data_IF_139064498810
#
_entry.id   IF_139064498810
#
_cell.length_a   1.000
_cell.length_b   1.000
_cell.length_c   1.000
_cell.angle_alpha   90.00
_cell.angle_beta   90.00
_cell.angle_gamma   90.00
#
_symmetry.space_group_name_H-M   'P 1'
#
loop_
_entity.id
_entity.type
_entity.pdbx_description
1 polymer ?
#
# COMPACT_ATOMS: atom_id res chain seq x y z
N UNK A 1 2.45 18.02 5.87
CA UNK A 1 3.85 17.60 4.42
C UNK A 1 2.78 17.17 3.32
N UNK A 2 2.71 17.93 1.76
CA UNK A 2 2.59 17.14 0.97
C UNK A 2 3.61 16.53 0.07
N UNK A 3 3.56 15.34 -0.07
CA UNK A 3 4.30 14.63 -0.81
C UNK A 3 4.08 14.83 -2.84
N UNK A 4 5.01 15.59 -3.18
CA UNK A 4 4.98 15.63 -4.91
C UNK A 4 4.52 14.54 -5.49
N UNK A 5 3.75 14.61 -6.65
CA UNK A 5 3.79 13.38 -7.69
C UNK A 5 5.05 12.64 -8.37
N UNK A 6 5.57 11.89 -8.15
CA UNK A 6 7.41 11.69 -9.17
C UNK A 6 6.63 11.85 -10.77
N UNK A 7 7.66 12.94 -11.21
CA UNK A 7 7.54 13.02 -12.95
C UNK A 7 7.66 11.63 -13.97
N UNK A 8 7.22 12.00 -15.05
CA UNK A 8 7.73 10.69 -16.00
C UNK A 8 9.12 10.13 -16.23
N UNK A 9 9.97 11.19 -15.92
CA UNK A 9 11.71 11.06 -15.67
C UNK A 9 11.78 10.06 -14.21
N UNK A 10 11.10 10.68 -13.40
CA UNK A 10 11.29 9.76 -12.15
C UNK A 10 10.50 8.72 -12.05
N UNK A 11 10.06 8.08 -12.89
CA UNK A 11 9.14 6.81 -13.01
C UNK A 11 9.76 6.10 -13.72
N UNK A 12 10.40 6.66 -14.81
CA UNK A 12 11.18 6.15 -16.19
C UNK A 12 12.80 5.33 -15.10
N UNK A 13 12.97 6.59 -14.58
CA UNK A 13 14.42 6.20 -13.74
C UNK A 13 14.19 4.94 -12.70
N UNK A 14 13.21 5.11 -11.72
CA UNK A 14 12.44 4.21 -10.91
C UNK A 14 12.07 2.43 -11.74
N UNK A 15 11.94 2.66 -12.89
CA UNK A 15 11.70 1.47 -13.74
C UNK A 15 13.11 0.93 -14.00
N UNK A 16 14.31 1.89 -14.58
CA UNK A 16 15.55 1.63 -15.09
C UNK A 16 16.03 0.64 -13.68
N UNK A 17 16.53 1.24 -12.43
CA UNK A 17 16.58 0.92 -10.96
C UNK A 17 16.03 -0.36 -10.88
N UNK A 18 14.84 -0.67 -10.94
CA UNK A 18 14.15 -1.82 -10.59
C UNK A 18 14.78 -2.99 -11.52
N UNK A 19 14.87 -2.76 -12.36
CA UNK A 19 15.06 -3.73 -13.24
C UNK A 19 16.44 -3.82 -13.53
N UNK A 20 17.20 -3.26 -12.91
CA UNK A 20 18.55 -3.17 -12.61
C UNK A 20 18.92 -4.27 -11.42
N UNK A 21 18.24 -4.23 -10.43
CA UNK A 21 17.79 -4.65 -8.96
C UNK A 21 17.56 -6.16 -9.01
N UNK A 22 16.76 -6.35 -10.18
CA UNK A 22 15.91 -7.71 -10.45
C UNK A 22 17.43 -8.18 -10.97
N UNK A 23 18.16 -7.80 -11.76
CA UNK A 23 19.26 -8.42 -12.42
C UNK A 23 20.15 -8.76 -11.68
N UNK A 24 20.27 -8.20 -10.32
CA UNK A 24 21.24 -8.50 -9.32
C UNK A 24 20.66 -9.48 -8.20
N UNK A 25 19.28 -9.18 -8.30
CA UNK A 25 18.61 -10.36 -6.94
C UNK A 25 18.57 -11.82 -7.03
N UNK A 26 19.08 -12.20 -8.21
CA UNK A 26 19.44 -13.79 -8.56
C UNK A 26 18.85 -14.73 -7.97
N UNK A 27 17.15 -14.95 -8.44
CA UNK A 27 16.23 -15.69 -7.69
C UNK A 27 15.88 -15.41 -6.20
N UNK A 28 15.56 -14.07 -5.49
CA UNK A 28 15.03 -13.69 -4.69
C UNK A 28 15.89 -13.64 -3.48
N UNK A 29 17.31 -13.26 -4.18
CA UNK A 29 18.32 -14.30 -2.64
C UNK A 29 19.73 -13.42 -2.26
N UNK A 30 19.48 -12.26 -3.42
CA UNK A 30 20.81 -11.56 -3.82
C UNK A 30 22.15 -12.24 -3.69
N UNK A 31 23.06 -11.23 -4.51
CA UNK A 31 24.36 -12.20 -4.54
C UNK A 31 24.95 -12.46 -2.74
N UNK A 32 26.17 -12.91 -2.56
CA UNK A 32 27.15 -13.06 -1.77
C UNK A 32 27.92 -12.41 -0.83
N UNK A 33 27.97 -11.88 0.02
CA UNK A 33 28.68 -10.29 0.27
C UNK A 33 30.35 -11.26 0.66
N UNK A 34 31.14 -10.28 -0.56
CA UNK A 34 33.21 -10.73 -0.36
C UNK A 34 33.30 -10.25 0.59
N UNK A 35 34.10 -11.66 1.39
CA UNK A 35 34.35 -11.70 2.70
C UNK A 35 35.83 -10.65 2.62
N UNK A 36 35.93 -10.01 4.36
CA UNK A 36 36.34 -9.19 4.21
C UNK A 36 36.47 -7.93 3.95
N UNK A 37 35.58 -7.29 3.44
CA UNK A 37 35.11 -5.74 2.98
C UNK A 37 33.97 -5.66 3.82
N UNK A 38 33.73 -4.24 4.19
CA UNK A 38 32.59 -3.87 4.76
C UNK A 38 31.37 -3.83 4.09
N UNK A 39 30.26 -4.41 5.20
CA UNK A 39 28.75 -4.19 4.68
C UNK A 39 28.10 -3.16 4.62
N UNK A 40 28.17 -2.19 4.50
CA UNK A 40 27.80 -0.63 5.49
C UNK A 40 28.05 0.32 4.38
N UNK A 41 27.75 0.79 3.41
CA UNK A 41 28.90 1.79 2.52
C UNK A 41 28.60 3.36 3.24
N UNK A 42 27.24 3.61 4.12
CA UNK A 42 27.37 5.06 4.09
C UNK A 42 27.86 5.12 5.49
N UNK A 43 27.60 4.07 6.51
CA UNK A 43 29.00 4.10 7.56
C UNK A 43 30.57 3.78 7.06
N UNK A 44 30.65 3.13 6.32
CA UNK A 44 32.13 3.01 5.85
C UNK A 44 32.81 4.28 5.25
N UNK A 45 32.21 5.36 4.50
CA UNK A 45 31.77 6.27 4.04
C UNK A 45 32.54 7.89 5.00
N UNK A 46 31.54 7.91 5.96
CA UNK A 46 31.31 8.23 7.30
C UNK A 46 32.49 7.94 7.92
N UNK A 47 32.88 6.66 8.45
CA UNK A 47 34.18 6.86 9.42
C UNK A 47 35.46 7.03 8.61
N UNK A 48 35.55 6.85 7.27
CA UNK A 48 36.63 7.63 6.88
C UNK A 48 37.06 8.88 6.25
N UNK A 49 35.88 9.84 6.83
CA UNK A 49 35.51 11.08 6.50
C UNK A 49 35.76 11.30 4.80
N UNK A 50 34.98 10.22 3.96
CA UNK A 50 35.00 9.93 2.72
C UNK A 50 33.85 10.81 1.41
N UNK A 51 33.91 11.05 0.32
CA UNK A 51 33.03 10.81 -0.52
C UNK A 51 33.15 9.59 -1.27
N UNK A 52 31.44 9.22 -1.59
CA UNK A 52 31.68 7.77 -3.07
C UNK A 52 32.90 8.24 -3.76
N UNK A 53 33.27 7.92 -4.41
CA UNK A 53 34.77 7.42 -5.53
C UNK A 53 34.29 6.21 -6.62
N UNK A 54 33.71 6.40 -7.73
CA UNK A 54 33.64 5.56 -8.85
C UNK A 54 34.62 4.65 -9.16
N UNK A 55 36.28 5.44 -8.98
CA UNK A 55 37.21 4.96 -9.52
C UNK A 55 37.92 4.27 -8.47
N UNK A 56 37.56 3.93 -7.24
CA UNK A 56 37.93 3.48 -6.10
C UNK A 56 37.83 2.22 -5.80
N UNK A 57 38.54 1.10 -5.81
CA UNK A 57 37.80 -0.23 -5.77
C UNK A 57 37.24 -0.99 -4.89
N UNK A 58 38.13 -0.05 -3.30
CA UNK A 58 37.52 -0.70 -2.15
C UNK A 58 36.03 0.14 -2.29
N UNK A 59 35.73 1.42 -2.65
CA UNK A 59 34.50 2.03 -2.45
C UNK A 59 33.21 1.06 -3.46
N UNK A 60 33.73 0.25 -4.60
CA UNK A 60 32.68 -0.07 -5.20
C UNK A 60 32.15 -1.56 -4.76
N UNK A 61 33.19 -1.94 -3.99
CA UNK A 61 33.70 -3.42 -3.09
C UNK A 61 32.66 -2.88 -1.77
N UNK A 62 32.53 -2.11 -1.03
CA UNK A 62 31.95 -1.53 0.30
C UNK A 62 29.78 -1.51 -0.41
N UNK A 63 30.05 -1.22 -1.79
CA UNK A 63 28.61 -0.77 -2.39
C UNK A 63 28.21 -2.27 -2.93
N UNK A 64 28.91 -2.87 -3.21
CA UNK A 64 28.58 -4.45 -3.65
C UNK A 64 28.05 -5.12 -2.69
N UNK A 65 28.75 -5.20 -1.09
CA UNK A 65 28.64 -5.80 -0.41
C UNK A 65 27.38 -5.14 0.58
N UNK A 66 26.87 -3.94 0.62
CA UNK A 66 25.70 -3.29 1.14
C UNK A 66 24.71 -3.38 0.31
N UNK A 67 24.39 -3.74 -1.26
CA UNK A 67 23.63 -4.27 -1.84
C UNK A 67 23.42 -5.83 -1.73
N UNK A 68 24.16 -6.59 -1.50
CA UNK A 68 24.22 -7.95 -1.19
C UNK A 68 23.48 -8.02 -0.36
N UNK A 69 23.86 -7.08 1.27
CA UNK A 69 23.21 -7.10 2.61
C UNK A 69 21.63 -6.67 2.09
N UNK A 70 21.39 -5.75 1.32
CA UNK A 70 19.66 -5.55 1.36
C UNK A 70 19.09 -6.33 0.99
N UNK A 71 19.50 -6.90 -0.53
CA UNK A 71 18.99 -7.94 -1.14
C UNK A 71 18.74 -8.88 -0.37
N UNK A 72 19.44 -9.60 0.50
CA UNK A 72 19.47 -10.38 1.45
C UNK A 72 18.49 -10.47 2.27
N UNK A 73 18.59 -9.35 2.86
CA UNK A 73 18.01 -8.95 4.50
C UNK A 73 16.32 -9.37 3.83
N UNK A 74 16.28 -8.48 3.11
CA UNK A 74 14.52 -8.58 2.40
C UNK A 74 14.62 -8.79 0.57
N UNK A 75 14.21 -10.20 0.71
CA UNK A 75 14.23 -10.39 -1.05
C UNK A 75 13.23 -9.54 -1.68
N UNK A 76 13.33 -9.34 -2.91
CA UNK A 76 12.14 -8.39 -3.61
C UNK A 76 11.80 -7.39 -3.14
N UNK A 77 12.49 -6.32 -1.98
CA UNK A 77 12.17 -5.39 -1.77
C UNK A 77 11.98 -4.26 -2.52
N UNK A 78 12.65 -3.94 -3.56
CA UNK A 78 12.60 -2.97 -4.88
C UNK A 78 11.57 -3.11 -5.51
N UNK A 79 11.25 -4.12 -6.04
CA UNK A 79 9.61 -4.68 -6.82
C UNK A 79 8.63 -4.49 -5.64
N UNK A 80 8.29 -4.35 -4.32
CA UNK A 80 7.45 -4.10 -3.76
C UNK A 80 7.15 -2.56 -3.60
N UNK A 81 8.53 -1.58 -3.25
CA UNK A 81 8.42 -0.59 -3.16
C UNK A 81 8.27 0.05 -4.44
N UNK A 82 9.57 0.23 -4.97
CA UNK A 82 9.98 0.47 -6.47
C UNK A 82 8.27 0.49 -7.42
N UNK A 83 8.16 -0.89 -7.88
CA UNK A 83 7.40 -1.17 -8.32
C UNK A 83 5.92 -0.81 -7.84
N UNK A 84 5.64 -1.45 -6.84
CA UNK A 84 4.53 -0.73 -6.26
C UNK A 84 4.34 0.98 -6.28
N UNK A 85 5.05 1.80 -6.05
CA UNK A 85 5.11 2.81 -6.02
C UNK A 85 4.68 3.33 -7.75
N UNK A 86 5.90 3.15 -8.56
CA UNK A 86 5.81 3.47 -10.15
C UNK A 86 4.55 2.77 -10.64
N UNK A 87 4.46 1.67 -10.94
CA UNK A 87 3.63 0.57 -11.21
C UNK A 87 2.19 0.47 -10.99
N UNK A 88 1.65 0.88 -9.72
CA UNK A 88 0.73 0.29 -9.31
C UNK A 88 0.04 1.57 -8.49
N UNK A 89 1.01 2.38 -7.83
CA UNK A 89 0.32 3.37 -6.64
C UNK A 89 0.06 4.77 -8.16
N UNK A 90 1.43 4.79 -8.45
CA UNK A 90 1.09 6.03 -9.65
C UNK A 90 1.01 6.11 -11.02
N UNK A 91 0.73 4.44 -11.28
CA UNK A 91 0.03 4.46 -12.26
C UNK A 91 -1.46 4.73 -12.69
N UNK A 92 -1.65 5.23 -13.66
CA UNK A 92 -3.07 6.54 -13.87
C UNK A 92 -4.12 5.67 -13.92
N UNK A 93 -3.82 4.46 -14.53
CA UNK A 93 -4.79 3.58 -15.41
C UNK A 93 -5.77 2.67 -13.58
N UNK A 94 -5.09 2.97 -12.66
CA UNK A 94 -5.20 2.24 -11.19
C UNK A 94 -6.09 3.41 -10.52
N UNK A 95 -5.95 4.38 -10.71
CA UNK A 95 -7.09 5.45 -10.00
C UNK A 95 -7.00 5.48 -9.07
N UNK A 96 -5.79 5.65 -7.94
CA UNK A 96 -5.72 5.53 -6.57
C UNK A 96 -5.65 6.76 -6.30
N UNK A 97 -4.41 7.77 -7.22
CA UNK A 97 -4.08 9.45 -7.19
C UNK A 97 -5.44 10.06 -7.72
N UNK A 98 -5.24 11.17 -7.37
CA UNK A 98 -6.48 12.23 -7.70
C UNK A 98 -5.71 12.87 -9.18
N UNK A 99 -6.15 12.44 -10.19
CA UNK A 99 -5.35 13.04 -11.39
C UNK A 99 -5.08 14.48 -11.69
N UNK A 100 -6.12 15.23 -10.61
CA UNK A 100 -6.09 16.94 -11.14
C UNK A 100 -5.37 17.59 -10.23
N UNK A 101 -4.33 16.87 -8.99
CA UNK A 101 -3.20 17.44 -8.29
C UNK A 101 -1.97 16.69 -8.61
N UNK A 102 -0.76 17.72 -8.32
CA UNK A 102 0.58 17.76 -8.93
C UNK A 102 1.01 16.77 -7.22
N UNK A 103 0.69 16.60 -6.12
CA UNK A 103 0.86 15.93 -5.07
C UNK A 103 0.23 14.48 -4.61
N UNK A 104 0.42 13.73 -3.81
CA UNK A 104 -0.14 12.22 -3.50
C UNK A 104 -1.52 12.73 -2.67
N UNK A 105 -2.82 12.66 -3.52
CA UNK A 105 -3.72 12.31 -2.88
C UNK A 105 -4.80 11.52 -3.43
N UNK A 106 -5.70 10.96 -2.40
CA UNK A 106 -6.54 10.09 -3.24
C UNK A 106 -7.38 10.56 -3.58
N UNK A 107 -7.89 9.31 -4.79
CA UNK A 107 -8.77 9.60 -5.99
C UNK A 107 -10.35 10.28 -5.26
N UNK A 108 -10.95 11.61 -5.71
CA UNK A 108 -11.87 11.96 -5.35
C UNK A 108 -13.41 10.54 -5.22
N UNK A 109 -13.24 9.65 -6.15
CA UNK A 109 -13.75 8.71 -5.91
C UNK A 109 -13.66 7.36 -4.77
N UNK A 110 -12.50 7.21 -4.50
CA UNK A 110 -12.15 6.17 -3.43
C UNK A 110 -12.51 7.25 -2.20
N UNK A 111 -12.65 8.51 -2.07
CA UNK A 111 -12.92 9.16 -0.93
C UNK A 111 -14.68 9.42 -0.82
N UNK A 112 -15.17 9.35 -2.11
CA UNK A 112 -16.61 9.38 -2.01
C UNK A 112 -16.92 7.92 -1.20
N UNK A 113 -16.14 6.79 -2.16
CA UNK A 113 -16.83 5.48 -1.54
C UNK A 113 -16.42 5.54 -0.20
N UNK A 114 -15.28 6.14 0.32
CA UNK A 114 -15.10 5.85 1.81
C UNK A 114 -16.11 6.39 3.10
N UNK A 115 -16.29 7.57 2.17
CA UNK A 115 -17.45 8.39 2.74
C UNK A 115 -18.81 7.58 2.94
N UNK A 116 -19.28 6.70 1.94
CA UNK A 116 -20.41 6.18 1.94
C UNK A 116 -20.24 5.30 2.47
N UNK A 117 -19.31 4.49 2.96
CA UNK A 117 -18.79 3.12 3.61
C UNK A 117 -19.20 3.75 5.51
N UNK A 118 -18.75 4.81 5.45
CA UNK A 118 -18.73 5.34 6.72
C UNK A 118 -20.21 6.00 7.52
N UNK A 119 -20.79 6.03 6.26
CA UNK A 119 -22.29 6.60 6.36
C UNK A 119 -22.85 5.15 6.83
N UNK A 120 -23.12 4.24 5.82
CA UNK A 120 -23.75 2.83 5.97
C UNK A 120 -23.45 2.10 7.44
N UNK A 121 -21.58 2.58 7.99
CA UNK A 121 -21.29 1.75 8.95
C UNK A 121 -22.08 2.35 9.95
N UNK A 122 -22.23 3.41 10.16
CA UNK A 122 -23.22 4.42 11.08
C UNK A 122 -24.56 3.94 11.14
N UNK A 123 -25.06 4.04 10.59
CA UNK A 123 -26.66 3.50 10.61
C UNK A 123 -26.90 2.22 10.69
N UNK A 124 -26.00 0.99 10.06
CA UNK A 124 -25.87 -0.21 9.87
C UNK A 124 -27.10 -0.97 11.95
N UNK A 125 -26.69 -0.18 12.66
CA UNK A 125 -27.71 -0.97 14.24
C UNK A 125 -28.84 -0.21 14.00
N UNK A 126 -28.55 1.40 13.91
CA UNK A 126 -30.07 2.40 13.79
C UNK A 126 -30.58 1.26 12.73
N UNK A 127 -30.58 1.25 11.67
CA UNK A 127 -31.61 0.65 10.28
C UNK A 127 -32.30 -0.71 11.38
N UNK A 128 -31.09 -1.73 11.62
CA UNK A 128 -31.91 -3.20 12.36
C UNK A 128 -32.80 -2.91 13.27
N UNK A 129 -32.21 -1.93 13.98
CA UNK A 129 -33.38 -1.83 15.27
C UNK A 129 -34.62 -1.80 14.83
N UNK A 130 -34.63 -0.36 13.56
CA UNK A 130 -35.63 -0.26 12.95
C UNK A 130 -36.65 -1.16 12.04
N UNK A 131 -35.43 -2.21 11.52
CA UNK A 131 -36.21 -3.24 11.00
C UNK A 131 -36.89 -4.60 11.71
N UNK A 132 -35.91 -4.66 12.87
CA UNK A 132 -36.55 -5.51 14.02
C UNK A 132 -37.30 -5.15 15.13
N UNK A 133 -37.69 -3.44 15.26
CA UNK A 133 -39.32 -3.15 15.82
C UNK A 133 -40.50 -3.39 14.65
N UNK A 134 -40.05 -2.98 13.22
CA UNK A 134 -41.05 -3.31 12.46
C UNK A 134 -41.68 -4.58 12.39
N UNK A 135 -40.91 -5.44 12.19
CA UNK A 135 -40.80 -7.15 12.21
C UNK A 135 -42.04 -7.31 13.56
N UNK A 136 -41.61 -7.09 14.69
CA UNK A 136 -42.53 -7.15 15.50
C UNK A 136 -43.44 -6.35 16.22
N UNK A 137 -43.95 -4.87 15.58
CA UNK A 137 -44.95 -4.68 15.20
C UNK A 137 -46.07 -5.54 14.18
N UNK A 138 -45.38 -5.73 13.44
CA UNK A 138 -45.77 -6.61 12.25
C UNK A 138 -46.55 -7.78 13.00
N UNK A 139 -45.71 -8.56 13.60
CA UNK A 139 -46.32 -9.90 14.42
C UNK A 139 -47.44 -9.30 15.28
N UNK A 140 -47.42 -8.48 15.86
CA UNK A 140 -47.80 -8.46 17.23
C UNK A 140 -49.85 -8.14 16.35
N UNK A 141 -49.62 -7.15 15.48
CA UNK A 141 -51.02 -7.27 14.38
C UNK A 141 -51.58 -7.99 14.04
N UNK A 142 -51.15 -8.82 13.60
CA UNK A 142 -51.26 -10.36 12.52
C UNK A 142 -51.95 -11.22 13.59
N UNK A 143 -51.29 -10.84 14.91
CA UNK A 143 -51.58 -11.91 15.94
C UNK A 143 -53.09 -11.21 16.26
N UNK A 144 -53.06 -9.84 16.87
CA UNK A 144 -54.38 -9.54 17.10
C UNK A 144 -55.39 -9.69 16.40
N UNK A 145 -55.02 -9.42 15.37
CA UNK A 145 -56.17 -9.77 14.06
C UNK A 145 -56.47 -11.28 13.82
N UNK A 146 -55.52 -12.47 14.13
CA UNK A 146 -56.19 -13.66 14.42
C UNK A 146 -56.88 -14.22 15.63
N UNK A 147 -56.67 -13.54 16.74
CA UNK A 147 -57.89 -13.67 17.93
C UNK A 147 -58.81 -12.74 18.08
N UNK A 148 -58.83 -11.22 17.44
CA UNK A 148 -60.29 -10.69 16.84
C UNK A 148 -61.08 -11.35 15.84
N UNK A 149 -60.57 -12.28 15.01
CA UNK A 149 -61.49 -13.20 14.01
C UNK A 149 -61.61 -14.46 14.59
N UNK A 150 -61.30 -15.31 15.93
CA UNK A 150 -61.43 -16.11 16.52
C UNK A 150 -62.72 -16.01 17.65
N UNK A 151 -62.73 -14.68 18.00
CA UNK A 151 -63.54 -13.98 19.24
C UNK A 151 -65.20 -13.97 18.38
N UNK A 152 -64.59 -13.22 16.99
CA UNK A 152 -66.13 -13.12 16.05
C UNK A 152 -66.65 -14.70 15.71
N UNK A 153 -66.47 -15.89 15.75
CA UNK A 153 -66.64 -16.88 15.62
C UNK A 153 -66.34 -18.00 16.92
N UNK A 154 -66.65 -17.39 17.51
CA UNK A 154 -67.19 -18.06 19.35
C UNK A 154 -68.81 -16.93 19.53
#
# INVERSE_FOLDING_TARGET
MKMAKPSSRDIDAGGELLALLDAIDERWGGPWPIHGAPEDLAKFLHDEDESFDSDNPKHLQVLYNHLAKLLRTAPNFHGRVLGGMCYVICWDKNQILDPALDHLELHPDILAGLRLLATQRADFLPMLEREARAAVAQTIEAAAARHLSEMQRS
#
